data_IF_531452483276
#
_entry.id   IF_531452483276
#
_cell.length_a   1.000
_cell.length_b   1.000
_cell.length_c   1.000
_cell.angle_alpha   90.00
_cell.angle_beta   90.00
_cell.angle_gamma   90.00
#
_symmetry.space_group_name_H-M   'P 1'
#
loop_
_entity.id
_entity.type
_entity.pdbx_description
1 polymer ?
#
# COMPACT_ATOMS: atom_id res chain seq x y z
N UNK A 1 33.04 -60.82 -18.67
CA UNK A 1 33.46 -59.74 -18.35
C UNK A 1 32.32 -58.53 -18.40
N UNK A 2 31.29 -58.43 -17.44
CA UNK A 2 30.19 -57.57 -17.61
C UNK A 2 30.06 -56.02 -16.79
N UNK A 3 30.48 -55.07 -17.41
CA UNK A 3 30.74 -53.55 -16.93
C UNK A 3 29.41 -53.26 -16.56
N UNK A 4 29.20 -53.04 -14.92
CA UNK A 4 28.22 -52.49 -14.40
C UNK A 4 28.12 -51.10 -14.89
N UNK A 5 27.68 -50.39 -14.87
CA UNK A 5 27.10 -48.81 -14.78
C UNK A 5 27.00 -48.25 -13.08
N UNK A 6 27.13 -47.43 -13.18
CA UNK A 6 27.19 -46.54 -11.81
C UNK A 6 25.77 -46.05 -11.81
N UNK A 7 25.15 -45.95 -10.01
CA UNK A 7 24.18 -45.29 -10.00
C UNK A 7 23.60 -43.91 -9.83
N UNK A 8 22.93 -43.81 -10.67
CA UNK A 8 22.23 -42.54 -11.12
C UNK A 8 22.13 -41.67 -9.95
N UNK A 9 22.66 -40.44 -9.50
CA UNK A 9 22.66 -39.49 -8.26
C UNK A 9 21.40 -38.55 -7.97
N UNK A 10 20.87 -39.09 -7.78
CA UNK A 10 18.81 -38.50 -7.29
C UNK A 10 19.56 -37.12 -6.90
N UNK A 11 19.23 -35.91 -7.70
CA UNK A 11 19.42 -34.36 -7.60
C UNK A 11 18.66 -33.92 -6.17
N UNK A 12 19.73 -33.53 -4.85
CA UNK A 12 19.03 -33.30 -3.66
C UNK A 12 18.30 -32.21 -3.62
N UNK A 13 18.40 -31.45 -4.56
CA UNK A 13 17.64 -29.80 -5.21
C UNK A 13 16.15 -29.78 -4.93
N UNK A 14 15.52 -31.03 -4.86
CA UNK A 14 14.11 -31.16 -4.89
C UNK A 14 13.56 -31.32 -3.13
N UNK A 15 14.50 -32.35 -2.55
CA UNK A 15 14.07 -32.46 -1.17
C UNK A 15 14.23 -31.22 -0.39
N UNK A 16 15.04 -30.01 -0.71
CA UNK A 16 15.39 -28.61 -0.05
C UNK A 16 14.24 -28.07 -0.20
N UNK A 17 13.69 -28.01 -1.26
CA UNK A 17 13.02 -26.94 -1.93
C UNK A 17 11.31 -27.61 -1.23
N UNK A 18 11.24 -28.55 -0.90
CA UNK A 18 9.82 -29.21 -0.41
C UNK A 18 10.14 -29.06 1.21
N UNK A 19 11.19 -29.00 1.79
CA UNK A 19 11.44 -28.79 3.32
C UNK A 19 11.60 -27.22 3.68
N UNK A 20 11.95 -26.62 3.15
CA UNK A 20 11.97 -24.79 3.05
C UNK A 20 9.91 -25.19 2.97
N UNK A 21 9.23 -25.49 1.70
CA UNK A 21 7.88 -25.33 2.16
C UNK A 21 7.36 -25.83 3.03
N UNK A 22 7.46 -26.71 3.39
CA UNK A 22 7.02 -27.54 4.93
C UNK A 22 6.84 -26.55 6.32
N UNK A 23 8.14 -26.19 5.97
CA UNK A 23 8.89 -25.31 7.19
C UNK A 23 8.61 -23.61 7.47
N UNK A 24 7.97 -23.02 6.16
CA UNK A 24 7.34 -21.78 6.08
C UNK A 24 5.98 -22.48 5.91
N UNK A 25 5.08 -23.28 5.38
CA UNK A 25 3.68 -23.61 5.87
C UNK A 25 3.52 -23.84 7.23
N UNK A 26 4.10 -24.18 8.70
CA UNK A 26 4.20 -24.55 9.73
C UNK A 26 4.66 -23.51 10.41
N UNK A 27 5.72 -22.51 10.02
CA UNK A 27 5.78 -21.11 10.85
C UNK A 27 4.31 -20.29 10.23
N UNK A 28 3.70 -20.46 9.18
CA UNK A 28 2.67 -19.60 9.20
C UNK A 28 1.64 -19.95 9.57
N UNK A 29 1.67 -21.23 10.13
CA UNK A 29 -0.27 -21.98 11.39
C UNK A 29 0.36 -21.35 12.28
N UNK A 30 1.46 -20.98 13.12
CA UNK A 30 1.75 -20.57 14.75
C UNK A 30 1.45 -19.03 14.88
N UNK A 31 1.54 -18.41 13.61
CA UNK A 31 1.67 -16.59 13.74
C UNK A 31 0.08 -16.57 13.41
N UNK A 32 -0.64 -15.96 14.13
CA UNK A 32 -2.53 -15.47 13.97
C UNK A 32 -2.18 -14.18 12.72
N UNK A 33 -1.29 -14.32 11.82
CA UNK A 33 -1.03 -13.33 10.84
C UNK A 33 -1.46 -14.08 9.50
N UNK A 34 -2.66 -13.39 8.65
CA UNK A 34 -3.00 -14.02 7.24
C UNK A 34 -2.60 -13.58 5.99
N UNK A 35 -1.18 -14.46 6.07
CA UNK A 35 -0.59 -14.42 4.80
C UNK A 35 -1.92 -14.57 3.61
N UNK A 36 -1.23 -13.80 2.27
CA UNK A 36 -2.16 -13.65 1.36
C UNK A 36 -0.88 -14.87 0.14
N UNK A 37 -1.99 -15.50 -0.55
CA UNK A 37 -0.89 -16.62 -1.43
C UNK A 37 -1.30 -16.28 -2.48
N UNK A 38 -0.51 -16.51 -3.64
CA UNK A 38 -0.63 -16.76 -5.15
C UNK A 38 0.30 -18.11 -5.41
N UNK A 39 -0.14 -18.39 -6.52
CA UNK A 39 0.60 -19.56 -7.26
C UNK A 39 1.94 -19.69 -6.88
N UNK A 40 2.72 -19.01 -6.71
CA UNK A 40 4.48 -18.80 -6.54
C UNK A 40 4.49 -18.07 -5.14
N UNK A 41 3.59 -17.35 -4.90
CA UNK A 41 4.28 -16.64 -3.22
C UNK A 41 3.31 -16.59 -2.17
N UNK A 42 4.26 -16.62 -0.90
CA UNK A 42 2.89 -16.07 0.31
C UNK A 42 3.41 -14.57 1.09
N UNK A 43 2.80 -13.67 0.96
CA UNK A 43 2.88 -12.85 1.68
C UNK A 43 2.73 -11.57 2.54
N UNK A 44 2.59 -10.78 3.06
CA UNK A 44 1.93 -9.99 4.10
C UNK A 44 2.54 -8.66 3.77
N UNK A 45 2.10 -7.44 2.68
CA UNK A 45 2.79 -6.27 2.31
C UNK A 45 1.81 -5.39 2.62
N UNK A 46 2.12 -4.93 3.90
CA UNK A 46 1.05 -4.03 4.08
C UNK A 46 2.26 -2.06 3.93
N UNK A 47 1.59 -1.58 3.72
CA UNK A 47 2.15 0.32 3.23
C UNK A 47 1.38 1.21 3.97
N UNK A 48 1.80 1.80 4.98
CA UNK A 48 1.43 2.97 5.67
C UNK A 48 2.13 4.50 4.61
N UNK A 49 1.09 5.10 4.13
CA UNK A 49 1.41 6.20 2.73
C UNK A 49 0.97 7.58 3.90
N UNK A 50 2.24 8.34 3.65
CA UNK A 50 1.17 9.87 3.75
C UNK A 50 1.08 10.87 3.05
N UNK A 51 0.41 11.75 1.88
CA UNK A 51 0.72 12.63 1.52
C UNK A 51 0.23 13.85 1.45
N UNK A 52 0.88 15.11 1.73
CA UNK A 52 0.88 16.26 1.88
C UNK A 52 0.20 17.32 1.13
N UNK A 53 -0.80 18.05 1.14
CA UNK A 53 -1.15 19.45 0.35
C UNK A 53 -0.05 20.42 0.13
N UNK A 54 0.30 20.81 -1.23
CA UNK A 54 1.24 21.59 -1.51
C UNK A 54 1.87 22.83 -0.33
N UNK A 55 2.34 23.49 0.28
CA UNK A 55 2.27 24.38 1.19
C UNK A 55 1.76 23.60 2.37
N UNK A 56 1.36 22.81 2.40
CA UNK A 56 0.10 22.63 4.02
C UNK A 56 -1.37 23.54 3.82
N UNK A 57 -1.60 23.76 2.89
CA UNK A 57 -2.84 24.42 2.59
C UNK A 57 -3.80 23.41 3.24
N UNK A 58 -4.28 23.97 4.03
CA UNK A 58 -5.57 23.23 5.07
C UNK A 58 -7.16 23.16 3.74
N UNK A 59 -6.49 22.50 2.85
CA UNK A 59 -8.11 22.36 1.93
C UNK A 59 -8.50 21.02 1.68
N UNK A 60 -8.07 20.22 2.39
CA UNK A 60 -8.95 18.74 2.61
C UNK A 60 -9.89 18.86 3.76
N UNK A 61 -11.41 19.83 3.30
CA UNK A 61 -12.25 19.51 3.93
C UNK A 61 -13.77 19.56 3.44
N UNK A 62 -14.62 19.61 3.99
CA UNK A 62 -16.50 19.10 3.94
C UNK A 62 -16.11 17.82 2.11
N UNK A 63 -16.93 18.72 1.47
CA UNK A 63 -17.32 17.97 -0.15
C UNK A 63 -16.12 17.09 -1.00
N UNK A 64 -14.75 17.82 -0.92
CA UNK A 64 -13.75 17.81 -1.10
C UNK A 64 -12.73 16.79 -0.34
N UNK A 65 -12.84 17.03 0.83
CA UNK A 65 -12.15 15.99 1.99
C UNK A 65 -13.35 14.08 1.53
N UNK A 66 -14.41 14.76 1.23
CA UNK A 66 -15.48 13.04 0.89
C UNK A 66 -15.20 12.49 -0.52
N UNK A 67 -14.87 13.31 -1.24
CA UNK A 67 -15.04 13.18 -3.05
C UNK A 67 -13.24 12.69 -2.84
N UNK A 68 -12.45 12.94 -1.99
CA UNK A 68 -10.58 12.79 -2.26
C UNK A 68 -10.48 11.07 -1.71
N UNK A 69 -11.25 10.90 -0.61
CA UNK A 69 -11.32 9.48 0.14
C UNK A 69 -12.26 8.77 -0.80
N UNK A 70 -13.09 8.81 -1.75
CA UNK A 70 -13.56 8.44 -2.84
C UNK A 70 -12.49 8.03 -4.20
N UNK A 71 -12.05 8.91 -4.50
CA UNK A 71 -11.26 8.88 -5.66
C UNK A 71 -9.65 8.15 -4.55
N UNK A 72 -9.68 8.08 -3.57
CA UNK A 72 -8.80 6.96 -2.89
C UNK A 72 -8.63 5.64 -3.20
N UNK A 73 -10.09 5.33 -3.08
CA UNK A 73 -10.64 4.04 -3.28
C UNK A 73 -10.48 3.91 -4.74
N UNK A 74 -11.16 4.28 -5.52
CA UNK A 74 -11.08 4.40 -7.01
C UNK A 74 -9.61 4.17 -7.88
N UNK A 75 -8.54 4.33 -6.95
CA UNK A 75 -7.15 4.73 -7.96
C UNK A 75 -6.49 3.22 -7.20
N UNK A 76 -6.81 3.47 -6.06
CA UNK A 76 -5.90 1.79 -5.25
C UNK A 76 -6.41 1.01 -5.24
N UNK A 77 -7.84 0.39 -4.94
CA UNK A 77 -8.51 -0.75 -4.72
C UNK A 77 -8.63 -1.25 -6.01
N UNK A 78 -9.67 0.00 -6.96
CA UNK A 78 -9.84 -0.43 -8.36
C UNK A 78 -9.15 -0.26 -9.25
N UNK A 79 -8.04 0.15 -9.71
CA UNK A 79 -7.18 0.41 -10.98
C UNK A 79 -5.73 -0.10 -10.28
N UNK A 80 -5.32 0.03 -9.22
CA UNK A 80 -4.11 -1.68 -8.53
C UNK A 80 -4.47 -2.24 -7.80
N UNK A 81 -5.88 -2.95 -7.71
CA UNK A 81 -6.02 -4.02 -7.08
C UNK A 81 -5.56 -3.83 -5.52
N UNK A 82 -4.95 -2.83 -4.93
CA UNK A 82 -4.62 -3.43 -3.78
C UNK A 82 -5.90 -3.36 -2.50
N UNK A 83 -6.00 -3.06 -1.50
CA UNK A 83 -6.75 -3.09 -0.29
C UNK A 83 -6.32 -2.55 0.59
N UNK A 84 -6.98 -1.18 0.78
CA UNK A 84 -7.30 -0.34 2.39
C UNK A 84 -7.52 -0.68 2.94
N UNK A 85 -6.87 -0.72 4.12
CA UNK A 85 -6.95 -1.23 5.56
C UNK A 85 -7.42 -0.05 6.21
N UNK A 86 -6.87 1.10 6.37
CA UNK A 86 -7.32 2.34 6.68
C UNK A 86 -7.13 3.75 5.76
N UNK A 87 -7.79 4.62 6.29
CA UNK A 87 -7.55 5.79 5.43
C UNK A 87 -8.42 7.00 6.31
N UNK A 88 -7.58 7.82 6.58
CA UNK A 88 -7.67 8.95 7.06
C UNK A 88 -7.60 10.78 7.06
N UNK A 89 -8.11 11.26 6.95
CA UNK A 89 -7.50 12.83 6.52
C UNK A 89 -7.76 13.99 8.02
N UNK A 90 -6.40 14.67 7.60
CA UNK A 90 -6.57 15.96 8.52
C UNK A 90 -6.54 17.01 7.23
N UNK A 91 -6.85 18.27 7.38
CA UNK A 91 -7.19 19.43 6.73
C UNK A 91 -6.17 19.72 5.46
N UNK A 92 -4.62 18.71 6.16
CA UNK A 92 -3.47 19.01 4.98
C UNK A 92 -2.97 17.93 4.78
N UNK A 93 -3.35 16.81 4.80
CA UNK A 93 -2.74 15.52 4.49
C UNK A 93 -3.59 14.49 4.77
N UNK A 94 -2.97 13.87 4.36
CA UNK A 94 -4.16 11.85 4.22
C UNK A 94 -2.84 11.00 4.58
N UNK A 95 -3.50 10.54 5.54
CA UNK A 95 -2.95 8.95 5.94
C UNK A 95 -3.73 7.79 5.14
N UNK A 96 -3.14 6.57 4.59
CA UNK A 96 -3.57 5.35 3.96
C UNK A 96 -2.58 4.38 4.32
N UNK A 97 -3.38 3.55 4.83
CA UNK A 97 -2.78 2.32 4.95
C UNK A 97 -3.25 1.27 3.78
N UNK A 98 -2.83 0.58 3.19
CA UNK A 98 -2.93 -0.39 2.36
C UNK A 98 -1.93 -1.70 1.93
N UNK A 99 -2.65 -2.79 1.69
CA UNK A 99 -2.21 -3.61 1.40
C UNK A 99 -2.00 -4.21 0.20
N UNK A 100 -0.56 -4.31 -0.42
CA UNK A 100 -0.35 -4.86 -1.59
C UNK A 100 0.53 -5.87 -2.57
N UNK A 101 -0.50 -6.49 -3.33
CA UNK A 101 0.51 -7.82 -4.30
C UNK A 101 2.36 -7.26 -4.60
N UNK A 102 2.84 -8.80 -4.24
CA UNK A 102 4.46 -8.20 -4.56
C UNK A 102 4.44 -7.77 -5.98
N UNK A 103 3.86 -7.98 -6.74
CA UNK A 103 4.05 -7.29 -8.40
C UNK A 103 3.81 -5.89 -8.14
N UNK A 104 3.53 -5.12 -7.22
CA UNK A 104 2.65 -3.48 -7.12
C UNK A 104 4.36 -2.93 -7.36
N UNK A 105 4.44 -1.78 -8.37
CA UNK A 105 5.57 -1.04 -8.14
C UNK A 105 5.10 0.22 -7.49
N UNK A 106 5.06 0.01 -6.15
CA UNK A 106 4.78 0.97 -4.98
C UNK A 106 5.39 2.97 -5.81
N UNK A 107 6.54 2.97 -6.22
CA UNK A 107 6.39 4.25 -6.45
C UNK A 107 5.53 5.09 -7.96
N UNK A 108 5.76 3.83 -8.49
CA UNK A 108 4.29 4.13 -9.76
C UNK A 108 2.95 4.19 -9.29
N UNK A 109 2.81 3.13 -8.09
CA UNK A 109 1.60 3.42 -7.85
C UNK A 109 1.33 4.77 -6.96
N UNK A 110 2.01 5.23 -6.14
CA UNK A 110 2.34 6.74 -5.56
C UNK A 110 2.06 7.77 -6.23
N UNK A 111 2.95 7.67 -7.37
CA UNK A 111 3.27 9.05 -8.61
C UNK A 111 1.73 8.37 -9.29
N UNK A 112 0.84 7.35 -9.72
CA UNK A 112 0.00 7.59 -10.15
C UNK A 112 -1.41 8.24 -9.38
N UNK A 113 -1.54 7.47 -7.89
CA UNK A 113 -2.36 8.47 -7.20
C UNK A 113 -2.29 9.85 -7.18
N UNK A 114 -0.59 10.54 -6.83
CA UNK A 114 -1.14 11.95 -6.55
C UNK A 114 -1.03 12.59 -7.83
N UNK A 115 -1.17 12.00 -9.09
CA UNK A 115 -1.39 12.43 -10.54
C UNK A 115 -3.07 12.76 -10.69
N UNK A 116 -3.57 11.42 -10.28
CA UNK A 116 -4.82 11.40 -10.68
C UNK A 116 -5.69 12.13 -9.57
N UNK A 117 -5.70 11.89 -8.55
CA UNK A 117 -6.26 12.66 -7.33
C UNK A 117 -6.16 14.11 -7.65
N UNK A 118 -5.03 14.87 -7.70
CA UNK A 118 -4.67 15.88 -8.48
C UNK A 118 -5.57 16.65 -8.97
N UNK A 119 -5.24 15.84 -10.72
CA UNK A 119 -5.91 16.38 -11.91
C UNK A 119 -7.73 16.83 -11.29
N UNK A 120 -8.42 15.42 -10.91
CA UNK A 120 -9.47 15.27 -10.62
C UNK A 120 -9.95 16.54 -9.22
N UNK A 121 -9.68 16.46 -8.43
CA UNK A 121 -9.57 17.41 -7.47
C UNK A 121 -9.48 19.01 -7.81
N UNK A 122 -9.02 19.58 -8.70
CA UNK A 122 -8.30 20.39 -9.22
C UNK A 122 -9.43 20.65 -10.23
N UNK A 123 -9.73 19.78 -11.20
CA UNK A 123 -10.94 20.17 -12.07
C UNK A 123 -12.43 20.28 -11.13
N UNK A 124 -12.31 19.78 -10.15
CA UNK A 124 -13.87 19.66 -9.87
C UNK A 124 -14.33 20.84 -8.90
N UNK A 125 -12.74 21.37 -7.91
CA UNK A 125 -13.13 22.01 -6.83
C UNK A 125 -12.27 23.30 -7.71
N UNK A 126 -12.43 23.70 -8.47
CA UNK A 126 -11.06 24.84 -9.44
C UNK A 126 -11.42 26.32 -8.75
N UNK A 127 -12.53 26.65 -8.11
CA UNK A 127 -12.70 27.83 -7.93
C UNK A 127 -12.12 27.86 -6.51
N UNK A 128 -12.72 26.56 -5.15
CA UNK A 128 -12.77 26.84 -4.07
C UNK A 128 -10.99 26.60 -4.08
N UNK A 129 -10.08 26.10 -5.05
CA UNK A 129 -8.86 25.81 -4.70
C UNK A 129 -8.17 27.48 -5.03
N UNK A 130 -8.81 27.82 -6.29
CA UNK A 130 -7.86 29.32 -6.77
C UNK A 130 -7.70 30.27 -5.58
N UNK A 131 -8.11 30.64 -4.52
CA UNK A 131 -7.53 31.61 -3.52
C UNK A 131 -5.71 30.88 -2.68
N UNK A 132 -5.69 29.05 -2.67
CA UNK A 132 -5.02 28.56 -1.99
C UNK A 132 -3.58 28.56 -3.17
N UNK A 133 -3.97 28.26 -4.35
CA UNK A 133 -3.05 27.85 -5.64
C UNK A 133 -3.28 28.25 -6.63
N UNK A 134 -1.90 29.57 -7.11
CA UNK A 134 -2.00 30.08 -8.39
C UNK A 134 -1.43 29.21 -9.22
N UNK A 135 -0.48 28.34 -9.04
CA UNK A 135 -0.48 27.01 -9.91
C UNK A 135 -1.33 25.89 -9.90
N UNK A 136 -0.81 24.89 -11.00
CA UNK A 136 -1.55 23.81 -11.09
C UNK A 136 -1.17 22.83 -9.64
N UNK A 137 -0.81 23.21 -8.25
CA UNK A 137 -0.37 22.17 -7.59
C UNK A 137 -1.54 21.72 -6.71
N UNK A 138 -1.89 21.00 -6.12
CA UNK A 138 -2.30 20.13 -4.86
C UNK A 138 -1.82 19.46 -4.27
N UNK A 139 -0.78 18.24 -4.17
CA UNK A 139 -0.12 17.63 -3.89
C UNK A 139 1.47 18.28 -3.43
N UNK A 140 2.54 18.03 -2.10
CA UNK A 140 3.63 18.58 -2.46
C UNK A 140 4.38 17.47 -3.14
N UNK A 141 5.54 17.92 -3.21
CA UNK A 141 6.30 16.86 -4.56
C UNK A 141 7.02 15.65 -3.57
N UNK A 142 7.27 15.54 -2.21
CA UNK A 142 7.34 14.58 -1.69
C UNK A 142 6.17 13.61 -0.96
N UNK A 143 6.66 12.62 -0.23
CA UNK A 143 5.60 12.08 -0.26
C UNK A 143 6.18 10.72 1.46
N UNK A 144 5.65 10.62 2.31
CA UNK A 144 6.51 9.49 3.61
C UNK A 144 5.21 8.16 3.18
N UNK A 145 5.90 7.08 2.61
CA UNK A 145 5.49 6.10 2.48
C UNK A 145 6.71 4.97 3.83
N UNK A 146 6.01 3.56 4.41
CA UNK A 146 6.90 2.62 4.94
C UNK A 146 6.48 1.69 5.05
N UNK A 147 6.66 0.19 5.78
CA UNK A 147 5.96 -0.96 5.39
C UNK A 147 5.86 -0.92 7.08
N UNK A 148 4.43 -1.63 7.07
CA UNK A 148 3.49 -1.79 8.51
C UNK A 148 3.69 -3.35 8.68
N UNK A 149 4.61 -3.12 10.23
CA UNK A 149 4.87 -5.07 10.71
C UNK A 149 3.77 -4.92 11.92
N UNK A 150 3.18 -6.34 12.22
CA UNK A 150 2.46 -6.86 13.12
C UNK A 150 2.18 -6.04 14.42
N UNK A 151 3.55 -5.48 14.85
CA UNK A 151 3.63 -4.83 16.11
C UNK A 151 3.35 -3.28 15.90
N UNK A 152 3.53 -2.98 14.85
CA UNK A 152 2.88 -1.35 14.75
C UNK A 152 1.65 -1.30 14.07
N UNK A 153 0.86 -2.32 13.78
CA UNK A 153 -0.31 -2.35 12.56
C UNK A 153 -1.42 -1.72 13.61
N UNK A 154 -1.58 -2.07 14.85
CA UNK A 154 -2.55 -1.54 15.83
C UNK A 154 -2.24 0.30 16.36
N UNK A 155 -0.99 -0.01 16.51
CA UNK A 155 -0.33 1.92 16.72
C UNK A 155 -0.62 2.20 15.80
N UNK A 156 -0.48 2.27 14.32
CA UNK A 156 -0.54 3.37 13.21
C UNK A 156 -2.01 3.78 12.97
N UNK A 157 -2.91 2.61 13.32
CA UNK A 157 -4.31 2.47 13.33
C UNK A 157 -5.17 3.58 14.23
N UNK A 158 -4.48 3.11 15.40
CA UNK A 158 -5.01 4.34 16.49
C UNK A 158 -4.31 5.58 16.39
N UNK A 159 -3.36 6.17 15.40
CA UNK A 159 -2.96 7.29 15.35
C UNK A 159 -3.53 7.61 14.22
N UNK A 160 -4.22 6.73 12.82
CA UNK A 160 -4.73 7.49 12.27
C UNK A 160 -6.38 7.63 12.15
N UNK A 161 -6.98 6.86 13.55
CA UNK A 161 -7.93 7.11 13.72
C UNK A 161 -8.35 8.38 14.71
N UNK A 162 -7.12 8.85 15.45
CA UNK A 162 -7.04 9.97 16.32
C UNK A 162 -7.06 11.02 15.79
N UNK A 163 -6.74 11.45 14.38
CA UNK A 163 -6.89 12.66 13.64
C UNK A 163 -7.96 13.29 12.98
N UNK A 164 -8.72 12.78 13.46
CA UNK A 164 -10.27 12.93 12.55
C UNK A 164 -10.72 13.83 13.87
N UNK A 165 -10.60 13.65 15.15
CA UNK A 165 -11.64 14.34 16.26
C UNK A 165 -10.66 15.50 17.19
N UNK A 166 -9.96 16.66 16.29
CA UNK A 166 -9.96 17.77 17.38
C UNK A 166 -10.28 18.51 16.10
#
# INVERSE_FOLDING_TARGET
>A
MSREAPPVRKNARGSITLQLHLVVKEKVQTMNTEYKTNRHSCYSLEYHLVVVTKYRHPVIVTELKERLLALSKEVIEDFWNCKITAINTDKDHIHIMFEAPPQVQLSKLINNYKTVTSRRIRKEFADFLKPYYQKPYFWSDSYFVCTVSDRSHEMIQRYIAAQGTK
#
